data_IF_493252528625
#
_entry.id   IF_493252528625
#
_cell.length_a   1.000
_cell.length_b   1.000
_cell.length_c   1.000
_cell.angle_alpha   90.00
_cell.angle_beta   90.00
_cell.angle_gamma   90.00
#
_symmetry.space_group_name_H-M   'P 1'
#
loop_
_entity.id
_entity.type
_entity.pdbx_description
1 polymer ?
#
# COMPACT_ATOMS: atom_id res chain seq x y z
N UNK A 1 5.97 -9.87 -21.67
CA UNK A 1 6.58 -8.91 -21.75
C UNK A 1 6.16 -7.41 -21.64
N UNK A 2 6.95 -6.29 -21.40
CA UNK A 2 7.13 -4.99 -21.77
C UNK A 2 8.13 -4.33 -22.12
N UNK A 3 8.53 -3.87 -22.92
CA UNK A 3 10.13 -3.03 -23.58
C UNK A 3 9.95 -1.38 -23.20
N UNK A 4 10.93 -1.18 -22.08
CA UNK A 4 11.20 0.42 -22.62
C UNK A 4 12.55 0.73 -22.62
N UNK A 5 12.52 2.16 -22.94
CA UNK A 5 14.23 2.62 -23.36
C UNK A 5 14.86 2.68 -21.97
N UNK A 6 16.35 1.97 -22.11
CA UNK A 6 17.09 2.09 -21.21
C UNK A 6 18.35 2.96 -22.08
N UNK A 7 19.66 3.76 -20.95
CA UNK A 7 20.06 4.24 -21.75
C UNK A 7 21.40 3.60 -20.75
N UNK A 8 22.46 3.18 -21.40
CA UNK A 8 23.06 2.66 -20.10
C UNK A 8 24.53 3.75 -19.33
N UNK A 9 24.73 4.69 -20.72
CA UNK A 9 25.79 5.63 -20.40
C UNK A 9 25.27 6.65 -19.26
N UNK A 10 23.59 6.58 -19.39
CA UNK A 10 22.96 7.47 -17.97
C UNK A 10 22.34 6.41 -16.74
N UNK A 11 23.19 5.04 -16.48
CA UNK A 11 22.85 4.36 -16.14
C UNK A 11 23.31 4.32 -14.40
N UNK A 12 22.41 4.22 -13.42
CA UNK A 12 23.02 4.27 -12.00
C UNK A 12 23.64 3.24 -11.49
N UNK A 13 25.13 2.71 -11.34
CA UNK A 13 25.66 1.15 -11.37
C UNK A 13 25.49 1.14 -9.28
N UNK A 14 25.06 2.13 -8.58
CA UNK A 14 24.18 1.76 -7.44
C UNK A 14 23.09 1.34 -7.56
N UNK A 15 22.20 1.99 -7.79
CA UNK A 15 21.02 0.91 -8.14
C UNK A 15 20.91 -0.32 -8.97
N UNK A 16 21.57 -0.33 -9.66
CA UNK A 16 21.56 -1.37 -10.70
C UNK A 16 22.33 -2.33 -9.83
N UNK A 17 23.42 -2.78 -8.81
CA UNK A 17 24.05 -3.34 -7.81
C UNK A 17 23.40 -3.87 -6.93
N UNK A 18 21.83 -2.94 -6.44
CA UNK A 18 20.78 -3.17 -4.96
C UNK A 18 20.75 -4.19 -6.02
N UNK A 19 19.63 -3.85 -6.94
CA UNK A 19 18.51 -5.03 -7.91
C UNK A 19 19.39 -6.03 -7.99
N UNK A 20 20.64 -5.70 -8.64
CA UNK A 20 21.04 -7.32 -8.77
C UNK A 20 21.60 -8.50 -7.86
N UNK A 21 22.01 -7.75 -6.57
CA UNK A 21 22.33 -8.50 -5.53
C UNK A 21 21.48 -8.66 -4.74
N UNK A 22 20.30 -7.82 -4.36
CA UNK A 22 19.18 -8.25 -3.33
C UNK A 22 18.13 -8.64 -4.27
N UNK A 23 17.87 -9.38 -3.09
CA UNK A 23 16.03 -9.99 -3.38
C UNK A 23 14.84 -8.84 -2.45
N UNK A 24 14.94 -8.07 -3.42
CA UNK A 24 13.89 -6.67 -3.38
C UNK A 24 12.33 -7.20 -3.89
N UNK A 25 11.50 -7.00 -2.96
CA UNK A 25 9.96 -7.45 -3.39
C UNK A 25 9.46 -6.20 -3.89
N UNK A 26 8.20 -6.71 -4.56
CA UNK A 26 7.37 -5.61 -5.19
C UNK A 26 8.40 -5.09 -6.32
N UNK A 27 9.13 -4.94 -6.61
CA UNK A 27 9.48 -4.95 -8.21
C UNK A 27 9.73 -6.09 -9.29
N UNK A 28 8.89 -5.38 -10.41
CA UNK A 28 9.17 -6.46 -11.95
C UNK A 28 10.81 -6.87 -11.89
N UNK A 29 10.81 -8.50 -12.38
CA UNK A 29 11.95 -8.99 -12.65
C UNK A 29 12.06 -8.51 -14.53
N UNK A 30 13.29 -7.86 -14.73
CA UNK A 30 13.94 -7.07 -15.75
C UNK A 30 15.18 -7.61 -16.27
N UNK A 31 15.17 -7.78 -17.39
CA UNK A 31 16.65 -8.48 -18.53
C UNK A 31 16.81 -6.80 -18.82
N UNK A 32 18.21 -6.65 -19.14
CA UNK A 32 18.92 -5.24 -20.04
C UNK A 32 19.04 -6.25 -21.64
N UNK A 33 18.88 -5.42 -22.22
CA UNK A 33 19.33 -5.70 -23.83
C UNK A 33 19.57 -4.56 -24.35
N UNK A 34 20.61 -4.28 -24.61
CA UNK A 34 21.33 -3.20 -25.13
C UNK A 34 20.81 -1.63 -24.69
N UNK A 35 20.05 -0.98 -25.63
CA UNK A 35 19.06 -0.02 -25.66
C UNK A 35 17.81 -0.12 -24.65
N UNK A 36 17.40 -1.14 -24.33
CA UNK A 36 15.79 -1.88 -23.73
C UNK A 36 16.16 -2.48 -22.15
N UNK A 37 15.28 -2.13 -21.68
CA UNK A 37 14.60 -2.79 -20.60
C UNK A 37 13.47 -3.68 -20.91
N UNK A 38 13.36 -4.89 -20.53
CA UNK A 38 12.51 -5.74 -20.71
C UNK A 38 11.70 -6.00 -19.62
N UNK A 39 10.53 -6.04 -18.88
CA UNK A 39 10.25 -6.41 -17.97
C UNK A 39 8.93 -7.27 -17.92
N UNK A 40 9.17 -8.39 -17.34
CA UNK A 40 8.01 -9.68 -17.18
C UNK A 40 6.79 -9.34 -16.27
N UNK A 41 5.83 -9.27 -16.83
CA UNK A 41 4.77 -8.73 -16.37
C UNK A 41 3.70 -9.85 -16.71
N UNK A 42 4.24 -11.32 -16.76
CA UNK A 42 3.87 -12.34 -16.48
C UNK A 42 2.90 -12.71 -15.54
N UNK A 43 1.37 -12.78 -15.24
CA UNK A 43 0.44 -13.06 -14.46
C UNK A 43 -0.11 -11.83 -13.72
N UNK A 44 0.14 -10.33 -14.35
CA UNK A 44 0.08 -9.55 -13.63
C UNK A 44 -0.64 -8.51 -15.17
N UNK A 45 -1.32 -7.51 -14.42
CA UNK A 45 -2.07 -6.58 -14.91
C UNK A 45 -2.18 -5.36 -14.51
N UNK A 46 -1.96 -4.32 -15.78
CA UNK A 46 -1.61 -2.71 -15.14
C UNK A 46 -3.01 -1.85 -14.20
N UNK A 47 -2.18 -1.20 -13.72
CA UNK A 47 -2.96 -0.59 -12.60
C UNK A 47 -4.12 0.60 -13.37
N UNK A 48 -3.80 0.56 -14.48
CA UNK A 48 -4.95 1.31 -15.33
C UNK A 48 -5.90 0.35 -15.58
N UNK A 49 -5.86 -0.81 -15.93
CA UNK A 49 -7.10 -1.46 -16.23
C UNK A 49 -7.68 -2.02 -15.39
N UNK A 50 -6.93 -2.67 -13.48
CA UNK A 50 -7.31 -2.62 -12.67
C UNK A 50 -8.57 -1.25 -12.34
N UNK A 51 -8.21 -0.05 -12.12
CA UNK A 51 -8.60 0.75 -11.80
C UNK A 51 -10.02 1.03 -12.51
N UNK A 52 -10.09 0.89 -14.49
CA UNK A 52 -10.38 1.35 -15.26
C UNK A 52 -11.18 2.88 -15.43
N UNK A 53 -12.01 3.13 -15.48
CA UNK A 53 -12.51 4.73 -15.58
C UNK A 53 -13.16 4.84 -14.23
N UNK A 54 -13.17 4.35 -13.04
CA UNK A 54 -13.67 4.99 -11.74
C UNK A 54 -12.93 3.86 -10.96
N UNK A 55 -12.57 4.78 -9.78
CA UNK A 55 -12.29 4.56 -7.95
C UNK A 55 -13.59 5.00 -7.12
N UNK A 56 -13.54 4.17 -5.94
CA UNK A 56 -14.21 4.91 -5.00
C UNK A 56 -12.35 5.20 -3.99
N UNK A 57 -13.20 6.23 -3.22
CA UNK A 57 -11.69 6.81 -2.33
C UNK A 57 -11.31 6.07 -1.10
N UNK A 58 -11.59 5.04 -0.77
CA UNK A 58 -10.99 4.02 0.19
C UNK A 58 -10.15 3.29 -0.61
N UNK A 59 -10.66 2.63 -1.86
CA UNK A 59 -9.53 1.66 -2.84
C UNK A 59 -8.30 3.14 -2.97
N UNK A 60 -8.80 4.06 -3.73
CA UNK A 60 -7.76 5.05 -3.77
C UNK A 60 -7.00 4.96 -2.69
N UNK A 61 -7.30 5.41 -1.46
CA UNK A 61 -6.54 5.51 -0.67
C UNK A 61 -5.59 4.51 -0.08
N UNK A 62 -6.41 3.10 -0.26
CA UNK A 62 -5.34 1.79 0.14
C UNK A 62 -4.02 1.51 -0.82
N UNK A 63 -4.68 2.09 -2.25
CA UNK A 63 -3.18 2.20 -3.41
C UNK A 63 -2.17 2.96 -3.63
N UNK A 64 -2.79 4.04 -2.52
CA UNK A 64 -1.15 5.01 -2.19
C UNK A 64 -0.80 4.48 -1.14
N UNK A 65 -1.34 3.99 -0.14
CA UNK A 65 -0.82 3.19 1.38
C UNK A 65 0.23 2.12 0.23
N UNK A 66 0.02 1.39 -0.50
CA UNK A 66 0.30 0.03 -1.06
C UNK A 66 1.84 0.78 -1.44
N UNK A 67 1.73 1.56 -2.46
CA UNK A 67 2.66 2.24 -3.53
C UNK A 67 3.60 3.29 -2.59
N UNK A 68 3.06 3.59 -1.46
CA UNK A 68 3.51 4.10 -0.41
C UNK A 68 4.85 3.10 0.57
N UNK A 69 4.18 1.93 0.99
CA UNK A 69 5.23 1.40 1.31
C UNK A 69 6.00 0.69 0.58
N UNK A 70 6.00 0.48 -0.65
CA UNK A 70 6.83 -0.25 -1.60
C UNK A 70 8.26 0.89 -2.05
N UNK A 71 7.50 2.03 -2.07
CA UNK A 71 8.81 3.04 -1.75
C UNK A 71 9.58 3.48 -0.75
N UNK A 72 8.89 3.38 -0.12
CA UNK A 72 9.61 3.36 1.59
C UNK A 72 10.88 1.97 1.67
N UNK A 73 10.17 1.13 1.22
CA UNK A 73 11.05 -0.13 0.94
C UNK A 73 12.49 -0.24 -0.02
N UNK A 74 12.14 0.77 -1.32
CA UNK A 74 12.92 1.24 -2.13
C UNK A 74 13.73 1.64 -1.85
N UNK A 75 13.69 3.32 -1.14
CA UNK A 75 14.68 4.20 -0.37
C UNK A 75 15.45 3.36 0.32
N UNK A 76 15.29 2.14 1.23
CA UNK A 76 16.18 1.56 2.21
C UNK A 76 17.06 1.20 1.30
N UNK A 77 16.88 0.66 0.01
CA UNK A 77 18.46 0.12 -0.81
C UNK A 77 18.45 0.95 -2.16
N UNK A 78 19.08 2.36 -1.69
CA UNK A 78 18.99 3.35 -2.51
C UNK A 78 18.28 3.66 -4.14
N UNK A 79 17.07 3.06 -3.84
CA UNK A 79 16.62 3.52 -5.15
C UNK A 79 15.24 4.45 -5.04
N UNK A 80 15.89 5.36 -5.50
CA UNK A 80 14.55 6.35 -5.58
C UNK A 80 13.33 6.53 -6.35
N UNK A 81 12.78 7.64 -6.06
CA UNK A 81 11.32 7.34 -7.04
C UNK A 81 11.35 7.88 -8.62
N UNK A 82 12.89 8.79 -8.21
CA UNK A 82 13.04 8.66 -9.79
C UNK A 82 13.59 8.14 -11.11
N UNK A 83 14.20 6.79 -10.22
CA UNK A 83 14.39 5.48 -10.82
C UNK A 83 13.20 4.88 -11.53
N UNK A 84 11.66 4.88 -10.75
CA UNK A 84 10.57 4.62 -10.67
C UNK A 84 9.35 4.85 -11.80
N UNK A 85 8.90 3.83 -12.76
CA UNK A 85 7.63 4.53 -13.67
C UNK A 85 6.34 4.92 -12.62
N UNK A 86 6.06 5.85 -12.35
CA UNK A 86 4.72 6.24 -11.13
C UNK A 86 3.97 6.34 -12.21
N UNK A 87 3.37 5.44 -13.45
CA UNK A 87 2.73 5.83 -14.22
C UNK A 87 1.07 4.74 -14.31
N UNK A 88 0.02 4.51 -14.14
CA UNK A 88 -0.68 3.90 -14.04
C UNK A 88 -0.32 2.91 -14.90
N UNK A 89 0.11 3.03 -15.88
CA UNK A 89 0.08 1.54 -17.48
C UNK A 89 1.28 0.62 -17.20
N UNK A 90 2.29 1.40 -15.74
CA UNK A 90 3.59 1.34 -15.39
C UNK A 90 3.63 0.40 -14.18
N UNK A 91 2.67 0.42 -13.43
CA UNK A 91 2.55 -0.59 -12.25
C UNK A 91 1.55 -1.37 -12.43
N UNK A 92 2.38 -2.48 -11.84
CA UNK A 92 1.72 -4.18 -12.00
C UNK A 92 1.11 -4.30 -10.96
N UNK A 93 -0.67 -5.46 -10.94
CA UNK A 93 -1.03 -5.87 -9.91
C UNK A 93 -1.08 -7.43 -10.37
N UNK A 94 -1.13 -8.53 -9.32
CA UNK A 94 -1.28 -9.84 -9.15
C UNK A 94 -2.94 -10.11 -8.75
N UNK A 95 -3.33 -11.27 -9.46
CA UNK A 95 -4.61 -11.45 -8.99
C UNK A 95 -4.74 -11.41 -7.21
N UNK A 96 -3.89 -11.52 -6.60
CA UNK A 96 -3.86 -11.40 -5.05
C UNK A 96 -3.96 -10.32 -4.61
N UNK A 97 -3.96 -9.02 -5.42
CA UNK A 97 -3.47 -7.96 -5.26
C UNK A 97 -2.40 -7.26 -4.53
N UNK A 98 -1.14 -8.39 -4.73
CA UNK A 98 0.13 -7.95 -4.87
C UNK A 98 0.77 -6.65 -5.67
N UNK A 99 1.22 -5.16 -5.52
CA UNK A 99 1.63 -4.39 -6.36
C UNK A 99 3.15 -4.71 -6.87
N UNK A 100 3.46 -4.25 -8.01
CA UNK A 100 4.71 -4.46 -8.71
C UNK A 100 5.25 -3.41 -9.47
N UNK A 101 6.54 -2.55 -8.79
CA UNK A 101 6.61 -1.43 -9.83
C UNK A 101 7.84 -1.53 -10.50
N UNK A 102 8.06 -0.76 -12.13
CA UNK A 102 9.15 -0.91 -12.85
C UNK A 102 9.67 0.07 -12.03
N UNK A 103 11.10 -0.38 -12.36
CA UNK A 103 12.48 0.10 -12.05
C UNK A 103 13.57 -0.18 -13.34
N UNK A 104 13.75 1.39 -13.41
CA UNK A 104 14.89 1.78 -14.64
C UNK A 104 15.68 2.85 -13.94
N UNK A 105 17.21 2.03 -14.00
CA UNK A 105 18.11 2.43 -13.40
C UNK A 105 19.25 3.58 -14.51
N UNK A 106 18.38 3.82 -15.27
CA UNK A 106 18.89 4.85 -16.31
C UNK A 106 17.43 5.84 -16.24
N UNK A 107 16.63 5.89 -15.90
CA UNK A 107 15.25 6.85 -16.13
C UNK A 107 16.39 7.72 -14.20
N UNK A 108 15.58 8.97 -14.94
CA UNK A 108 15.69 10.46 -13.88
C UNK A 108 14.39 11.10 -14.19
N UNK A 109 13.54 10.55 -13.88
CA UNK A 109 12.28 11.51 -13.90
C UNK A 109 11.85 12.10 -12.40
N UNK A 110 10.90 13.51 -13.13
CA UNK A 110 10.57 14.18 -11.35
C UNK A 110 9.12 13.81 -11.28
N UNK A 111 8.86 12.50 -11.63
CA UNK A 111 7.37 11.70 -11.25
C UNK A 111 7.09 11.11 -10.50
N UNK A 112 6.45 11.20 -8.89
CA UNK A 112 6.38 11.21 -8.20
C UNK A 112 5.00 10.86 -8.04
N UNK A 113 4.83 9.80 -6.28
CA UNK A 113 3.46 9.59 -5.81
C UNK A 113 3.07 10.73 -5.85
N UNK A 114 3.10 12.12 -5.52
CA UNK A 114 2.13 13.58 -5.61
C UNK A 114 1.40 13.76 -6.97
N UNK A 115 2.60 13.63 -7.73
CA UNK A 115 2.08 13.83 -9.20
C UNK A 115 0.75 12.23 -9.86
N UNK A 116 1.61 10.81 -9.14
CA UNK A 116 0.45 9.96 -9.52
C UNK A 116 -1.15 10.50 -9.15
N UNK A 117 -1.09 10.45 -7.90
CA UNK A 117 -1.93 11.17 -6.92
C UNK A 117 -3.18 12.09 -7.62
N UNK A 118 -2.54 13.28 -7.78
CA UNK A 118 -2.98 13.71 -8.43
C UNK A 118 -3.67 14.13 -9.85
N UNK A 119 -2.72 13.11 -11.22
CA UNK A 119 -3.20 12.60 -12.14
C UNK A 119 -4.77 11.88 -12.00
N UNK A 120 -4.66 10.81 -10.76
CA UNK A 120 -5.87 10.39 -10.33
C UNK A 120 -7.09 11.02 -10.37
N UNK A 121 -6.42 11.66 -9.01
CA UNK A 121 -7.59 12.75 -8.29
C UNK A 121 -8.55 13.28 -8.78
N UNK A 122 -8.06 14.13 -10.45
CA UNK A 122 -8.60 15.03 -11.13
C UNK A 122 -8.74 14.31 -12.68
N UNK A 123 -8.64 13.40 -12.62
CA UNK A 123 -9.21 12.43 -14.21
C UNK A 123 -9.74 11.38 -13.86
N UNK A 124 -10.12 10.85 -12.85
CA UNK A 124 -11.20 9.66 -12.42
C UNK A 124 -12.15 10.37 -11.79
N UNK A 125 -13.88 10.45 -12.02
CA UNK A 125 -14.74 10.63 -11.37
C UNK A 125 -15.19 9.83 -10.07
N UNK A 126 -14.07 9.82 -8.88
CA UNK A 126 -13.87 9.34 -8.01
C UNK A 126 -15.46 9.25 -7.28
N UNK A 127 -16.25 8.40 -7.07
CA UNK A 127 -17.66 8.29 -6.56
C UNK A 127 -17.74 8.86 -5.75
N UNK A 128 -18.30 9.95 -5.37
CA UNK A 128 -18.53 11.01 -4.31
C UNK A 128 -19.58 11.11 -3.29
N UNK A 129 -18.74 10.00 -2.47
CA UNK A 129 -19.20 9.58 -1.04
C UNK A 129 -18.20 9.66 -0.33
N UNK A 130 -18.36 9.34 0.90
CA UNK A 130 -17.86 10.12 2.31
C UNK A 130 -16.91 10.71 2.68
N UNK A 131 -15.95 10.09 1.57
CA UNK A 131 -14.77 10.62 2.07
C UNK A 131 -13.54 11.35 1.56
N UNK A 132 -14.18 12.31 1.16
CA UNK A 132 -13.99 13.09 0.33
C UNK A 132 -13.13 14.45 1.29
N UNK A 133 -13.20 14.46 2.70
CA UNK A 133 -12.31 14.92 3.22
C UNK A 133 -11.23 14.39 3.56
N UNK A 134 -10.74 12.84 3.70
CA UNK A 134 -9.77 11.73 3.96
C UNK A 134 -8.71 12.31 2.73
N UNK A 135 -9.55 12.31 1.02
CA UNK A 135 -8.65 12.93 0.09
C UNK A 135 -8.00 14.26 0.23
N UNK A 136 -8.80 15.12 0.35
CA UNK A 136 -8.60 15.91 0.56
C UNK A 136 -7.04 16.52 2.02
N UNK A 137 -7.62 15.92 2.62
CA UNK A 137 -6.07 15.61 3.56
C UNK A 137 -5.06 15.66 3.06
N UNK A 138 -5.02 14.53 2.23
CA UNK A 138 -4.11 14.22 1.45
C UNK A 138 -3.18 14.59 0.60
N UNK A 139 -4.30 15.22 -0.16
CA UNK A 139 -3.69 16.23 -1.48
C UNK A 139 -3.13 17.65 -0.43
N UNK A 140 -3.59 17.98 0.53
CA UNK A 140 -2.80 18.91 1.48
C UNK A 140 -1.47 18.49 1.78
N UNK A 141 -1.73 17.36 2.42
CA UNK A 141 -0.37 16.88 2.97
C UNK A 141 0.93 17.27 1.38
N UNK A 142 0.60 16.63 0.42
CA UNK A 142 0.76 16.51 -1.12
C UNK A 142 1.55 18.36 -1.29
N UNK A 143 1.03 19.14 -0.78
CA UNK A 143 1.34 20.84 -1.14
C UNK A 143 1.80 20.72 0.24
N UNK A 144 2.19 19.93 1.33
CA UNK A 144 3.03 20.82 2.52
C UNK A 144 4.70 20.86 2.72
N UNK A 145 5.18 21.37 2.63
CA UNK A 145 6.80 21.80 3.06
C UNK A 145 7.41 20.10 3.94
N UNK A 146 6.72 20.03 4.58
CA UNK A 146 7.10 18.56 5.30
C UNK A 146 6.82 17.23 4.48
N UNK A 147 6.68 17.23 3.25
CA UNK A 147 6.05 16.40 2.42
C UNK A 147 7.06 15.50 2.79
N UNK A 148 6.99 13.88 2.72
CA UNK A 148 7.71 12.62 2.46
C UNK A 148 6.92 11.70 2.48
N UNK A 149 7.09 10.73 1.75
CA UNK A 149 6.65 9.40 1.78
C UNK A 149 6.22 8.61 2.79
N UNK A 150 7.42 8.91 3.90
CA UNK A 150 7.10 8.18 4.99
C UNK A 150 5.71 8.96 5.96
N UNK A 151 5.74 10.46 5.94
CA UNK A 151 4.64 10.90 6.70
C UNK A 151 3.23 10.71 5.91
N UNK A 152 3.09 10.74 4.92
CA UNK A 152 2.11 10.59 3.59
C UNK A 152 1.50 9.01 4.40
N UNK A 153 2.14 8.42 4.34
CA UNK A 153 2.00 6.56 4.83
C UNK A 153 1.52 6.97 6.46
N UNK A 154 2.09 7.20 7.29
CA UNK A 154 1.92 7.55 8.65
C UNK A 154 0.32 8.14 8.25
N UNK A 155 0.34 9.76 7.79
CA UNK A 155 -0.92 10.19 7.55
C UNK A 155 -2.48 9.22 7.13
N UNK A 156 -1.79 7.99 6.07
CA UNK A 156 -2.78 7.34 5.02
C UNK A 156 -3.07 6.29 6.46
N UNK A 157 -2.32 5.75 7.71
CA UNK A 157 -2.59 4.97 8.38
C UNK A 157 -3.53 5.16 9.44
N UNK A 158 -3.14 6.58 9.94
CA UNK A 158 -3.94 7.31 10.98
C UNK A 158 -5.69 7.87 10.57
N UNK A 159 -6.08 8.03 9.49
CA UNK A 159 -7.08 7.67 8.88
C UNK A 159 -8.16 6.66 8.68
N UNK A 160 -6.90 5.79 8.61
CA UNK A 160 -7.41 3.89 8.33
C UNK A 160 -7.58 3.51 10.02
N UNK A 161 -7.22 3.98 10.83
CA UNK A 161 -7.36 3.47 11.96
C UNK A 161 -8.40 4.76 12.87
N UNK A 162 -8.90 6.01 12.71
CA UNK A 162 -10.25 6.57 13.17
C UNK A 162 -11.08 5.69 12.69
N UNK A 163 -11.50 5.34 11.46
CA UNK A 163 -12.41 4.95 11.22
C UNK A 163 -12.79 3.44 12.03
N UNK A 164 -11.39 2.23 12.26
CA UNK A 164 -12.24 0.96 13.18
C UNK A 164 -12.27 1.98 14.71
N UNK A 165 -11.95 2.40 15.26
CA UNK A 165 -12.27 3.01 16.65
C UNK A 165 -13.77 3.85 16.58
N UNK A 166 -14.16 4.64 15.21
CA UNK A 166 -15.38 5.04 15.13
C UNK A 166 -16.68 3.78 14.76
N UNK A 167 -16.13 2.55 14.26
CA UNK A 167 -16.98 1.10 14.35
C UNK A 167 -16.79 0.42 15.50
N UNK A 168 -15.41 0.61 15.98
CA UNK A 168 -15.75 0.32 17.15
C UNK A 168 -16.60 0.62 18.21
N UNK A 169 -16.95 2.15 18.39
CA UNK A 169 -17.77 2.59 19.58
C UNK A 169 -18.86 2.45 18.87
N UNK A 170 -19.30 2.43 17.64
CA UNK A 170 -20.63 2.34 17.09
C UNK A 170 -21.17 0.86 17.71
N UNK A 171 -20.29 -0.18 17.54
CA UNK A 171 -20.55 -1.57 17.52
C UNK A 171 -21.14 -1.65 19.44
N UNK A 172 -19.68 -0.60 20.28
CA UNK A 172 -20.34 -0.67 21.41
C UNK A 172 -21.39 -0.14 22.05
N UNK A 173 -22.18 0.92 21.56
CA UNK A 173 -23.33 1.74 21.51
C UNK A 173 -24.41 0.47 21.31
N UNK A 174 -24.33 0.32 20.04
CA UNK A 174 -25.51 -0.86 19.70
C UNK A 174 -25.31 -2.02 20.60
N UNK A 175 -24.58 -2.40 21.22
CA UNK A 175 -24.72 -3.71 22.14
C UNK A 175 -25.09 -2.63 23.49
N UNK A 176 -25.51 -2.13 23.87
CA UNK A 176 -25.74 -1.27 25.11
C UNK A 176 -27.45 0.03 25.08
N UNK A 177 -27.47 -0.39 23.76
CA UNK A 177 -29.45 0.12 23.65
C UNK A 177 -30.24 -1.09 23.00
N UNK A 178 -29.98 -2.32 23.84
CA UNK A 178 -31.21 -2.67 23.63
C UNK A 178 -31.87 -2.64 25.12
N UNK A 179 -33.42 -2.25 25.48
CA UNK A 179 -33.67 -1.84 26.61
C UNK A 179 -33.75 -3.26 26.67
N UNK A 180 -33.37 -3.59 28.72
CA UNK A 180 -33.14 -4.79 29.24
C UNK A 180 -34.69 -5.00 29.83
N UNK A 181 -35.36 -6.43 29.26
CA UNK A 181 -36.31 -7.32 29.81
C UNK A 181 -35.60 -8.32 30.85
N UNK A 182 -35.26 -8.14 32.00
CA UNK A 182 -35.27 -9.34 32.68
C UNK A 182 -35.78 -10.26 32.40
N UNK A 183 -35.56 -11.38 32.06
CA UNK A 183 -36.13 -13.11 32.69
C UNK A 183 -35.40 -13.86 33.06
N UNK A 184 -35.20 -14.60 34.08
CA UNK A 184 -34.60 -15.62 34.51
C UNK A 184 -34.99 -17.06 33.53
N UNK A 185 -33.91 -17.93 33.43
CA UNK A 185 -33.96 -19.47 33.45
C UNK A 185 -34.16 -19.70 31.91
N UNK A 186 -32.58 -20.16 31.58
CA UNK A 186 -32.07 -21.97 31.43
C UNK A 186 -30.83 -21.87 30.56
N UNK A 187 -29.85 -22.55 31.04
CA UNK A 187 -28.53 -22.56 31.12
C UNK A 187 -28.69 -23.66 29.81
N UNK A 188 -28.25 -23.83 28.56
CA UNK A 188 -27.28 -24.84 27.78
C UNK A 188 -26.10 -24.15 27.48
N UNK A 189 -24.71 -25.09 27.61
CA UNK A 189 -23.53 -24.99 27.85
C UNK A 189 -23.09 -25.03 26.27
N UNK A 190 -23.14 -23.27 25.51
CA UNK A 190 -22.15 -23.58 24.12
C UNK A 190 -21.19 -23.84 24.02
N UNK A 191 -20.44 -24.24 23.45
CA UNK A 191 -19.22 -24.95 23.32
C UNK A 191 -18.13 -24.04 23.06
N UNK A 192 -16.94 -23.71 23.88
CA UNK A 192 -15.68 -23.37 23.64
C UNK A 192 -14.81 -23.38 22.63
N UNK A 193 -15.16 -22.72 21.34
CA UNK A 193 -14.24 -23.00 20.45
C UNK A 193 -13.11 -21.69 20.78
N UNK A 194 -11.45 -22.16 20.89
CA UNK A 194 -10.57 -21.97 21.37
C UNK A 194 -9.72 -21.57 20.01
N UNK A 195 -9.48 -20.29 20.06
CA UNK A 195 -8.61 -19.71 18.78
C UNK A 195 -6.98 -19.09 19.79
N UNK A 196 -7.51 -18.33 21.26
CA UNK A 196 -6.36 -17.57 21.31
C UNK A 196 -5.49 -18.75 23.05
N UNK A 197 -5.78 -19.56 23.11
CA UNK A 197 -5.43 -20.50 24.39
C UNK A 197 -3.84 -20.51 24.08
N UNK A 198 -3.33 -21.09 23.20
CA UNK A 198 -2.48 -21.78 22.78
C UNK A 198 -1.32 -20.30 21.91
N UNK A 199 -1.16 -19.49 21.97
CA UNK A 199 0.05 -18.49 22.06
C UNK A 199 1.33 -18.46 22.98
N UNK A 200 0.94 -17.60 24.32
CA UNK A 200 2.39 -17.57 24.96
C UNK A 200 1.61 -17.77 26.58
N UNK A 201 1.72 -18.96 27.00
CA UNK A 201 2.10 -19.60 28.64
C UNK A 201 3.51 -19.73 28.64
N UNK A 202 4.06 -19.53 29.47
CA UNK A 202 5.48 -19.84 29.74
C UNK A 202 6.76 -19.63 28.90
N UNK A 203 7.31 -18.45 29.38
CA UNK A 203 8.69 -18.69 30.04
C UNK A 203 8.92 -18.74 31.36
N UNK A 204 9.20 -20.30 31.98
CA UNK A 204 9.02 -20.73 33.43
C UNK A 204 10.33 -21.28 33.28
N UNK A 205 11.07 -20.40 34.08
CA UNK A 205 12.82 -20.89 34.65
C UNK A 205 13.53 -19.54 34.90
N UNK A 206 13.63 -19.44 36.04
CA UNK A 206 14.33 -19.98 37.30
C UNK A 206 13.77 -19.04 38.77
N UNK A 207 13.31 -19.97 39.78
CA UNK A 207 13.69 -20.60 40.90
C UNK A 207 15.30 -20.06 41.48
N UNK A 208 15.44 -19.49 42.33
CA UNK A 208 15.78 -19.81 43.81
C UNK A 208 16.02 -18.48 44.30
N UNK A 209 16.00 -17.91 45.76
CA UNK A 209 15.59 -18.61 47.08
C UNK A 209 14.47 -17.52 47.62
#
# INVERSE_FOLDING_TARGET
>A
MIEKNYKKENSNTIVLNMIKNNKIDNILDYKINENKIIYNIDGKISLKEVIGNQINSIEFIKLIDLISKILITLESYMISSSNIYLNLEDIYMTQSRELYLMVNPSLNTNNDIKSMFQNIYLNKIIETKPDSINLIKINNYFNSNDYSVSGLRKMILNISNEKKDVEEEKNFKNLNSTPQKANNNNLKPLKKTTIFSRFFQTQKQNIVK
#
